data_IF_089340755027
#
_entry.id   IF_089340755027
#
_cell.length_a   1.000
_cell.length_b   1.000
_cell.length_c   1.000
_cell.angle_alpha   90.00
_cell.angle_beta   90.00
_cell.angle_gamma   90.00
#
_symmetry.space_group_name_H-M   'P 1'
#
loop_
_entity.id
_entity.type
_entity.pdbx_description
1 polymer ?
#
# COMPACT_ATOMS: atom_id res chain seq x y z
N UNK A 1 -27.23 70.30 16.57
CA UNK A 1 -26.66 70.71 17.87
C UNK A 1 -26.82 69.36 18.72
N UNK A 2 -25.56 68.78 18.84
CA UNK A 2 -25.45 67.67 20.04
C UNK A 2 -25.49 66.19 19.40
N UNK A 3 -24.89 65.08 19.01
CA UNK A 3 -23.94 64.85 19.76
C UNK A 3 -23.81 64.01 21.00
N UNK A 4 -24.55 62.88 21.36
CA UNK A 4 -23.44 61.76 22.13
C UNK A 4 -24.22 60.18 21.89
N UNK A 5 -23.34 59.63 21.29
CA UNK A 5 -22.33 58.37 21.91
C UNK A 5 -22.60 58.20 23.45
N UNK A 6 -22.54 57.08 23.53
CA UNK A 6 -21.50 55.76 23.54
C UNK A 6 -22.09 54.01 23.74
N UNK A 7 -21.40 53.01 23.59
CA UNK A 7 -21.38 51.75 23.86
C UNK A 7 -22.69 50.69 23.78
N UNK A 8 -22.09 49.65 23.07
CA UNK A 8 -20.59 48.66 23.01
C UNK A 8 -21.05 47.56 23.29
N UNK A 9 -21.25 46.56 22.04
CA UNK A 9 -20.96 45.29 22.56
C UNK A 9 -20.39 44.90 21.27
N UNK A 10 -19.64 44.71 20.77
CA UNK A 10 -18.85 43.64 19.93
C UNK A 10 -19.01 42.47 20.27
N UNK A 11 -19.88 41.43 19.42
CA UNK A 11 -19.82 39.76 20.35
C UNK A 11 -18.73 39.36 19.01
N UNK A 12 -17.39 39.54 19.66
CA UNK A 12 -16.64 38.42 18.37
C UNK A 12 -16.85 37.20 18.67
N UNK A 13 -17.45 36.30 17.55
CA UNK A 13 -17.69 34.59 17.65
C UNK A 13 -16.49 34.77 16.92
N UNK A 14 -15.57 34.41 18.06
CA UNK A 14 -14.09 33.08 18.27
C UNK A 14 -14.24 31.97 17.72
N UNK A 15 -13.70 31.50 16.37
CA UNK A 15 -12.84 30.43 16.08
C UNK A 15 -13.49 29.17 16.66
N UNK A 16 -13.87 28.55 15.52
CA UNK A 16 -14.23 26.83 15.23
C UNK A 16 -13.46 26.44 13.88
N UNK A 17 -12.25 26.10 13.90
CA UNK A 17 -11.16 25.16 13.81
C UNK A 17 -12.08 23.75 13.62
N UNK A 18 -12.82 23.47 12.73
CA UNK A 18 -13.62 22.24 12.88
C UNK A 18 -12.69 21.29 11.69
N UNK A 19 -11.86 20.38 11.75
CA UNK A 19 -11.07 19.57 10.75
C UNK A 19 -9.69 19.66 11.26
N UNK A 20 -9.07 19.58 12.24
CA UNK A 20 -7.83 18.32 12.42
C UNK A 20 -8.22 17.04 12.04
N UNK A 21 -8.50 16.63 10.66
CA UNK A 21 -7.48 15.94 10.32
C UNK A 21 -6.59 15.15 10.71
N UNK A 22 -6.51 14.09 11.38
CA UNK A 22 -5.63 13.38 12.20
C UNK A 22 -4.42 12.74 11.22
N UNK A 23 -3.93 13.24 10.35
CA UNK A 23 -3.02 12.81 9.30
C UNK A 23 -1.78 11.75 10.19
N UNK A 24 -2.79 10.80 9.93
CA UNK A 24 -1.27 9.25 10.17
C UNK A 24 -0.40 8.96 9.12
N UNK A 25 0.35 10.35 8.63
CA UNK A 25 1.33 9.94 7.82
C UNK A 25 2.81 9.27 8.09
N UNK A 26 2.58 8.75 9.58
CA UNK A 26 4.23 8.49 9.84
C UNK A 26 4.53 7.07 10.14
N UNK A 27 4.13 6.53 9.56
CA UNK A 27 4.84 4.53 9.36
C UNK A 27 5.84 4.55 8.51
N UNK A 28 6.46 3.64 8.32
CA UNK A 28 7.82 3.37 7.46
C UNK A 28 6.81 1.62 6.58
N UNK A 29 6.60 2.21 5.51
CA UNK A 29 6.04 1.02 4.66
C UNK A 29 6.65 0.08 4.40
N UNK A 30 8.44 0.07 4.23
CA UNK A 30 8.56 -0.83 4.18
C UNK A 30 8.98 -1.63 5.35
N UNK A 31 9.17 -1.32 6.37
CA UNK A 31 9.81 -1.76 7.66
C UNK A 31 8.38 -2.71 7.65
N UNK A 32 7.08 -1.84 7.79
CA UNK A 32 5.54 -2.39 8.10
C UNK A 32 5.52 -3.49 7.63
N UNK A 33 5.76 -3.94 5.53
CA UNK A 33 6.18 -4.72 4.88
C UNK A 33 6.80 -6.07 5.20
N UNK A 34 8.03 -5.53 5.64
CA UNK A 34 9.02 -6.57 6.79
C UNK A 34 8.40 -7.16 7.94
N UNK A 35 7.26 -6.54 8.46
CA UNK A 35 7.13 -6.96 9.90
C UNK A 35 6.14 -8.05 9.34
N UNK A 36 4.68 -7.36 8.50
CA UNK A 36 4.12 -8.24 7.71
C UNK A 36 4.23 -10.04 7.42
N UNK A 37 5.45 -9.85 7.08
CA UNK A 37 6.35 -11.11 5.94
C UNK A 37 6.88 -11.85 7.44
N UNK A 38 7.21 -11.14 8.48
CA UNK A 38 7.72 -11.65 9.64
C UNK A 38 7.01 -12.47 10.23
N UNK A 39 5.57 -11.88 10.49
CA UNK A 39 4.93 -11.88 12.20
C UNK A 39 2.96 -12.00 11.65
N UNK A 40 2.92 -12.10 10.02
CA UNK A 40 1.58 -12.09 9.66
C UNK A 40 1.17 -12.64 8.67
N UNK A 41 1.96 -13.08 7.47
CA UNK A 41 2.08 -13.87 6.64
C UNK A 41 2.28 -15.09 6.15
N UNK A 42 1.93 -16.09 7.26
CA UNK A 42 1.78 -17.47 7.67
C UNK A 42 0.61 -17.69 8.13
N UNK A 43 0.15 -16.77 8.23
CA UNK A 43 -1.46 -16.44 8.70
C UNK A 43 -2.61 -16.32 8.35
N UNK A 44 -2.07 -14.62 7.34
CA UNK A 44 -2.86 -13.96 6.61
C UNK A 44 -2.29 -13.73 5.27
N UNK A 45 -3.64 -13.97 4.57
CA UNK A 45 -2.99 -13.23 3.12
C UNK A 45 -3.37 -11.46 3.11
N UNK A 46 -3.47 -11.16 1.85
CA UNK A 46 -3.25 -9.68 1.79
C UNK A 46 -4.33 -9.22 0.56
N UNK A 47 -5.06 -10.41 -0.19
CA UNK A 47 -6.00 -10.13 -0.99
C UNK A 47 -6.95 -10.56 -0.95
N UNK A 48 -8.24 -10.36 -1.58
CA UNK A 48 -9.77 -10.87 -1.25
C UNK A 48 -9.68 -12.47 -2.04
N UNK A 49 -8.99 -12.70 -3.37
CA UNK A 49 -8.80 -14.15 -4.01
C UNK A 49 -7.73 -14.67 -3.49
N UNK A 50 -6.85 -14.66 -2.67
CA UNK A 50 -5.48 -15.43 -2.04
C UNK A 50 -6.34 -16.66 -1.53
N UNK A 51 -6.02 -17.73 -1.77
CA UNK A 51 -6.37 -18.87 -0.44
C UNK A 51 -6.64 -18.59 0.86
N UNK A 52 -7.15 -19.20 1.85
CA UNK A 52 -7.80 -18.70 3.35
C UNK A 52 -6.75 -19.70 3.57
N UNK A 53 -6.22 -18.72 4.66
CA UNK A 53 -4.71 -19.24 5.53
C UNK A 53 -5.57 -19.48 7.00
N UNK A 54 -4.66 -19.65 7.95
CA UNK A 54 -4.84 -19.63 9.46
C UNK A 54 -5.82 -18.66 9.61
N UNK A 55 -5.96 -17.69 9.24
CA UNK A 55 -6.48 -16.37 9.53
C UNK A 55 -6.94 -15.69 8.34
N UNK A 56 -7.95 -14.85 8.41
CA UNK A 56 -8.81 -14.55 7.28
C UNK A 56 -7.75 -13.34 6.41
N UNK A 57 -8.15 -13.02 4.99
CA UNK A 57 -7.40 -11.98 4.64
C UNK A 57 -7.18 -10.60 5.27
N UNK A 58 -6.51 -9.74 5.21
CA UNK A 58 -6.66 -8.14 5.47
C UNK A 58 -5.98 -7.49 4.44
N UNK A 59 -6.95 -7.66 2.87
CA UNK A 59 -7.31 -6.77 1.73
C UNK A 59 -7.87 -5.88 2.40
N UNK A 60 -8.01 -4.67 2.08
CA UNK A 60 -9.01 -3.41 2.76
C UNK A 60 -9.22 -3.28 4.01
N UNK A 61 -8.07 -3.90 4.91
CA UNK A 61 -8.97 -4.23 6.60
C UNK A 61 -8.81 -2.62 7.55
N UNK A 62 -8.37 -1.75 7.03
CA UNK A 62 -8.33 -0.51 7.84
C UNK A 62 -9.34 0.43 7.50
N UNK A 63 -9.79 0.91 8.66
CA UNK A 63 -11.29 1.21 9.08
C UNK A 63 -12.55 0.30 8.28
N UNK A 64 -11.99 -0.83 7.91
CA UNK A 64 -13.05 -1.65 8.06
C UNK A 64 -13.94 -1.75 9.05
N UNK A 65 -15.44 -2.44 8.82
CA UNK A 65 -15.99 -3.13 10.07
C UNK A 65 -15.36 -4.81 10.36
N UNK A 66 -15.33 -4.95 11.42
CA UNK A 66 -14.18 -6.47 12.01
C UNK A 66 -15.68 -7.57 11.41
N UNK A 67 -14.82 -8.39 10.79
CA UNK A 67 -15.35 -9.88 10.76
C UNK A 67 -16.17 -9.92 9.34
N UNK A 68 -15.66 -9.04 8.28
CA UNK A 68 -16.25 -9.08 7.12
C UNK A 68 -15.61 -10.23 6.32
N UNK A 69 -15.07 -11.03 6.06
CA UNK A 69 -14.69 -12.29 5.34
C UNK A 69 -16.05 -13.23 5.30
N UNK A 70 -16.50 -13.44 4.43
CA UNK A 70 -17.15 -14.27 3.95
C UNK A 70 -16.72 -15.50 3.98
N UNK A 71 -16.85 -16.46 4.56
CA UNK A 71 -17.24 -17.79 4.78
C UNK A 71 -15.96 -18.18 6.45
N UNK A 72 -15.18 -17.00 6.49
CA UNK A 72 -14.67 -17.12 7.78
C UNK A 72 -14.74 -17.38 8.71
N UNK A 73 -14.32 -18.40 9.31
CA UNK A 73 -14.77 -18.89 10.89
C UNK A 73 -14.29 -17.99 12.17
N UNK A 74 -14.72 -17.06 12.20
CA UNK A 74 -14.37 -16.15 13.36
C UNK A 74 -14.53 -16.74 14.45
N UNK A 75 -14.07 -15.93 15.29
CA UNK A 75 -14.39 -16.22 17.33
C UNK A 75 -15.46 -15.36 17.32
N UNK A 76 -16.53 -16.37 18.48
CA UNK A 76 -17.57 -15.44 19.36
C UNK A 76 -17.58 -14.17 19.14
N UNK A 77 -16.61 -13.63 20.03
CA UNK A 77 -16.17 -12.67 20.72
C UNK A 77 -15.53 -11.75 19.43
N UNK A 78 -15.08 -12.23 18.58
CA UNK A 78 -15.23 -10.84 17.25
C UNK A 78 -16.56 -10.69 16.60
N UNK A 79 -17.45 -11.79 16.45
CA UNK A 79 -18.41 -11.52 15.92
C UNK A 79 -19.89 -10.93 16.76
N UNK A 80 -19.59 -10.72 17.98
CA UNK A 80 -20.28 -10.17 19.00
C UNK A 80 -19.81 -8.54 18.90
N UNK A 81 -18.55 -8.18 18.66
CA UNK A 81 -17.72 -6.68 18.82
C UNK A 81 -18.17 -6.52 17.29
N UNK A 82 -17.35 -6.79 16.11
CA UNK A 82 -18.32 -6.77 14.85
C UNK A 82 -19.99 -6.33 14.76
N UNK A 83 -21.15 -6.83 15.61
CA UNK A 83 -22.16 -6.62 15.99
C UNK A 83 -22.62 -4.96 16.54
N UNK A 84 -21.32 -5.13 17.92
CA UNK A 84 -21.73 -4.14 18.56
C UNK A 84 -20.64 -2.87 17.73
N UNK A 85 -20.06 -2.80 16.46
CA UNK A 85 -19.69 -1.56 15.65
C UNK A 85 -18.26 -1.71 16.10
N UNK A 86 -17.63 -2.58 16.02
CA UNK A 86 -15.99 -2.72 15.71
C UNK A 86 -15.72 -2.54 14.36
N UNK A 87 -14.84 -1.34 14.34
CA UNK A 87 -13.99 -0.71 13.11
C UNK A 87 -12.77 -0.94 13.01
N UNK A 88 -12.16 -1.12 12.33
CA UNK A 88 -10.48 -1.73 12.26
C UNK A 88 -10.07 -0.12 12.05
N UNK A 89 -10.18 1.10 12.63
CA UNK A 89 -9.80 2.77 12.46
C UNK A 89 -8.26 1.96 13.05
N UNK A 90 -7.22 3.19 12.49
CA UNK A 90 -6.04 2.63 13.01
C UNK A 90 -5.51 2.78 14.61
N UNK A 91 -6.79 3.56 15.55
CA UNK A 91 -6.32 3.36 16.98
C UNK A 91 -6.61 2.31 17.33
N UNK A 92 -7.52 1.34 17.00
CA UNK A 92 -7.85 0.42 17.31
C UNK A 92 -7.27 -0.78 16.99
N UNK A 93 -6.64 -0.91 15.81
CA UNK A 93 -5.68 -1.31 15.09
C UNK A 93 -4.76 -1.22 16.13
N UNK A 94 -4.13 -0.49 16.20
CA UNK A 94 -2.89 -0.12 17.33
C UNK A 94 -2.88 -0.51 18.85
N UNK A 95 -4.03 -0.61 19.45
CA UNK A 95 -4.48 -1.14 20.72
C UNK A 95 -4.77 -2.82 20.41
N UNK A 96 -5.32 -3.31 19.50
CA UNK A 96 -5.29 -4.82 19.00
C UNK A 96 -4.07 -5.38 19.02
N UNK A 97 -3.56 -4.70 18.21
CA UNK A 97 -1.91 -5.58 17.60
C UNK A 97 -1.26 -5.49 19.03
N UNK A 98 -0.88 -4.54 20.11
CA UNK A 98 -0.23 -4.14 21.45
C UNK A 98 -0.45 -5.77 21.90
N UNK A 99 -1.49 -6.36 21.87
CA UNK A 99 -2.36 -7.43 22.94
C UNK A 99 -3.64 -7.99 22.76
N UNK A 100 -3.69 -8.60 21.80
CA UNK A 100 -4.95 -9.29 20.78
C UNK A 100 -5.88 -9.58 21.93
N UNK A 101 -5.15 -10.68 22.94
CA UNK A 101 -5.90 -11.10 23.46
C UNK A 101 -6.54 -10.34 24.98
N UNK A 102 -5.62 -9.03 25.76
CA UNK A 102 -6.36 -8.24 26.47
C UNK A 102 -7.28 -7.68 25.75
N UNK A 103 -6.99 -6.61 24.26
CA UNK A 103 -8.62 -6.35 23.60
C UNK A 103 -9.51 -6.89 23.55
N UNK A 104 -9.15 -8.26 22.68
CA UNK A 104 -10.54 -9.17 22.73
C UNK A 104 -10.59 -11.02 23.45
N UNK A 105 -11.17 -10.57 24.72
CA UNK A 105 -11.01 -11.22 25.16
C UNK A 105 -11.43 -13.02 24.54
N UNK A 106 -11.08 -14.07 24.54
CA UNK A 106 -11.27 -15.17 23.78
C UNK A 106 -11.13 -15.11 22.51
N UNK A 107 -10.65 -14.01 21.50
CA UNK A 107 -10.12 -14.05 19.97
C UNK A 107 -9.12 -15.13 19.68
N UNK A 108 -9.72 -15.72 18.46
CA UNK A 108 -9.18 -17.03 17.81
C UNK A 108 -7.73 -16.33 17.97
N UNK A 109 -7.45 -14.90 17.09
CA UNK A 109 -5.93 -14.84 17.12
C UNK A 109 -4.59 -14.99 17.95
N UNK A 110 -4.10 -16.29 17.97
CA UNK A 110 -3.01 -16.03 18.83
C UNK A 110 -1.66 -15.72 18.53
N UNK A 111 -2.02 -14.01 18.80
CA UNK A 111 -0.69 -13.59 18.14
C UNK A 111 -0.11 -13.01 19.40
N UNK A 112 0.98 -12.44 20.00
CA UNK A 112 1.72 -11.98 20.79
C UNK A 112 1.48 -10.60 21.62
N UNK A 113 1.27 -10.01 20.26
CA UNK A 113 1.32 -8.67 20.10
C UNK A 113 2.48 -8.02 19.46
N UNK A 114 2.62 -6.55 19.30
CA UNK A 114 4.17 -5.60 18.83
C UNK A 114 4.11 -4.65 20.20
N UNK A 115 5.11 -5.11 21.08
CA UNK A 115 5.26 -3.87 21.95
C UNK A 115 5.55 -2.32 22.00
N UNK A 116 6.44 -2.46 20.06
CA UNK A 116 6.99 -1.53 19.76
C UNK A 116 5.76 -0.53 19.50
N UNK A 117 5.69 0.70 19.89
CA UNK A 117 4.64 1.46 18.86
C UNK A 117 5.12 2.04 17.50
N UNK A 118 5.88 2.22 16.89
CA UNK A 118 6.60 2.13 15.97
C UNK A 118 6.49 0.98 14.76
N UNK A 119 6.31 -0.14 15.65
CA UNK A 119 6.28 -1.32 14.74
C UNK A 119 4.98 -1.13 14.46
N UNK A 120 4.03 -1.08 15.69
CA UNK A 120 2.77 -1.21 15.10
C UNK A 120 1.82 0.10 14.16
N UNK A 121 2.65 1.05 13.93
CA UNK A 121 2.69 2.28 13.29
C UNK A 121 2.75 1.98 11.99
N UNK A 122 4.64 1.47 11.18
CA UNK A 122 4.66 1.07 10.32
C UNK A 122 3.96 -0.18 9.65
N UNK A 123 3.23 -0.97 10.51
CA UNK A 123 2.63 -2.21 10.28
C UNK A 123 1.08 -1.96 9.70
N UNK A 124 0.76 -0.72 10.38
CA UNK A 124 -1.01 0.20 10.25
C UNK A 124 -0.68 0.49 8.99
N UNK A 125 0.10 1.88 8.62
CA UNK A 125 0.29 2.46 7.30
C UNK A 125 0.58 1.23 6.27
N UNK A 126 1.23 0.30 6.41
CA UNK A 126 1.80 -0.39 5.38
C UNK A 126 0.24 -1.59 5.10
N UNK A 127 -0.53 -1.76 6.16
CA UNK A 127 -2.11 -2.33 5.98
C UNK A 127 -2.98 -1.43 5.53
N UNK A 128 -2.97 -0.15 5.68
CA UNK A 128 -3.84 1.32 5.07
C UNK A 128 -3.75 1.17 3.80
N UNK A 129 -2.50 0.62 2.92
CA UNK A 129 -2.25 0.66 1.81
C UNK A 129 -2.63 -0.72 0.79
N UNK A 130 -3.34 -1.75 1.33
CA UNK A 130 -3.72 -2.77 1.01
C UNK A 130 -5.00 -2.39 0.25
N UNK A 131 -5.36 -2.77 -0.83
CA UNK A 131 -6.56 -2.40 -2.07
C UNK A 131 -7.23 -3.95 -1.84
N UNK A 132 -8.25 -4.13 -2.40
CA UNK A 132 -9.00 -5.49 -2.83
C UNK A 132 -7.57 -6.75 -3.54
N UNK A 133 -6.97 -6.32 -4.57
CA UNK A 133 -6.06 -6.91 -5.23
C UNK A 133 -4.99 -7.17 -4.07
N UNK A 134 -4.54 -6.91 -3.04
CA UNK A 134 -3.64 -6.63 -2.71
C UNK A 134 -2.68 -6.41 -2.80
N UNK A 135 -2.45 -5.53 -3.50
CA UNK A 135 -1.60 -4.13 -3.98
C UNK A 135 -0.95 -3.53 -2.42
N UNK A 136 -0.19 -4.02 -1.52
CA UNK A 136 -0.06 -3.38 -0.79
C UNK A 136 0.62 -1.77 -0.03
N UNK A 137 0.48 -1.24 -1.40
CA UNK A 137 0.83 0.26 -1.46
C UNK A 137 2.92 -0.35 -1.19
N UNK A 138 3.11 -1.77 -2.19
CA UNK A 138 4.53 -1.73 -2.88
C UNK A 138 4.22 -0.89 -4.23
N UNK A 139 3.10 -1.06 -4.79
CA UNK A 139 3.01 0.20 -6.08
C UNK A 139 2.59 1.72 -5.98
N UNK A 140 2.35 2.27 -4.12
CA UNK A 140 2.16 3.36 -3.96
C UNK A 140 2.71 3.85 -2.35
N UNK A 141 3.74 3.09 -2.40
CA UNK A 141 4.65 3.38 -1.11
C UNK A 141 5.83 2.64 -1.26
N UNK A 142 6.88 3.48 -1.35
CA UNK A 142 6.89 4.88 -0.87
C UNK A 142 8.45 5.22 -2.18
N UNK A 143 7.83 5.82 -3.10
CA UNK A 143 8.06 6.90 -4.06
C UNK A 143 6.62 6.77 -4.64
N UNK A 144 7.12 8.82 -5.09
CA UNK A 144 6.35 9.14 -6.48
C UNK A 144 6.76 8.84 -7.51
N UNK A 145 6.27 8.32 -8.44
CA UNK A 145 7.48 8.48 -9.99
C UNK A 145 6.98 10.04 -10.17
N UNK A 146 8.00 10.90 -10.58
CA UNK A 146 7.66 12.25 -11.35
C UNK A 146 6.54 11.74 -11.97
N UNK A 147 5.81 13.31 -11.89
CA UNK A 147 4.47 13.18 -12.96
C UNK A 147 5.01 13.25 -14.55
N UNK A 148 6.43 14.26 -14.67
CA UNK A 148 6.45 13.88 -15.71
C UNK A 148 6.81 12.98 -16.59
N UNK A 149 7.49 11.94 -16.10
CA UNK A 149 8.01 10.78 -16.52
C UNK A 149 7.01 9.58 -16.57
N UNK A 150 5.85 9.98 -15.63
CA UNK A 150 4.34 9.02 -15.86
C UNK A 150 4.06 10.16 -17.37
N UNK A 151 4.00 11.06 -17.37
CA UNK A 151 3.38 11.50 -18.55
C UNK A 151 4.26 11.37 -19.97
N UNK A 152 5.47 11.27 -19.89
CA UNK A 152 6.11 10.81 -20.93
C UNK A 152 5.49 9.84 -22.32
N UNK A 153 5.51 9.74 -23.60
CA UNK A 153 5.13 9.59 -24.16
C UNK A 153 6.14 8.51 -24.98
N UNK A 154 6.20 7.35 -24.74
CA UNK A 154 7.29 6.52 -25.57
C UNK A 154 7.24 6.44 -26.91
N UNK A 155 8.42 6.07 -27.51
CA UNK A 155 8.94 6.19 -28.75
C UNK A 155 9.00 4.83 -29.07
N UNK A 156 8.13 4.35 -29.47
CA UNK A 156 7.76 2.15 -30.16
C UNK A 156 9.40 2.03 -31.09
N UNK A 157 9.87 2.24 -31.67
CA UNK A 157 10.96 2.05 -32.11
C UNK A 157 12.23 2.29 -31.39
N UNK A 158 12.27 3.00 -30.64
CA UNK A 158 13.69 3.12 -29.81
C UNK A 158 13.19 1.94 -28.62
N UNK A 159 11.82 1.96 -28.08
CA UNK A 159 12.05 0.81 -27.32
C UNK A 159 12.50 -0.92 -27.67
N UNK A 160 11.91 -0.92 -29.25
CA UNK A 160 11.74 -2.07 -29.63
C UNK A 160 13.95 -2.13 -29.51
N UNK A 161 14.27 -1.52 -30.08
CA UNK A 161 15.73 -1.11 -30.53
C UNK A 161 16.76 -1.48 -29.06
N UNK A 162 16.32 -0.54 -27.57
CA UNK A 162 16.61 -1.09 -26.65
C UNK A 162 16.05 -2.30 -25.96
N UNK A 163 15.22 -3.32 -25.91
CA UNK A 163 14.50 -4.32 -25.50
C UNK A 163 15.32 -5.39 -25.92
N UNK A 164 16.29 -5.76 -26.70
CA UNK A 164 16.90 -7.22 -27.22
C UNK A 164 17.90 -7.66 -25.86
N UNK A 165 18.04 -6.36 -25.07
CA UNK A 165 18.93 -6.70 -24.15
C UNK A 165 18.06 -7.27 -22.55
N UNK A 166 17.23 -7.14 -22.49
CA UNK A 166 15.96 -7.17 -21.50
C UNK A 166 15.25 -8.56 -21.88
N UNK A 167 14.95 -8.85 -22.87
CA UNK A 167 14.52 -10.31 -23.78
C UNK A 167 15.76 -11.21 -23.40
N UNK A 168 16.94 -11.19 -23.30
CA UNK A 168 17.83 -11.96 -22.94
C UNK A 168 17.04 -13.33 -21.34
N UNK A 169 16.34 -11.75 -20.53
CA UNK A 169 16.22 -12.82 -19.59
C UNK A 169 15.02 -12.61 -19.23
N UNK A 170 13.74 -11.58 -19.74
CA UNK A 170 12.48 -11.56 -19.69
C UNK A 170 11.53 -12.10 -21.13
N UNK A 171 11.38 -13.27 -20.97
CA UNK A 171 10.96 -14.30 -22.21
C UNK A 171 9.85 -12.99 -23.01
N UNK A 172 9.79 -13.52 -24.02
CA UNK A 172 8.94 -13.24 -25.29
C UNK A 172 8.21 -13.32 -25.02
N UNK A 173 7.89 -14.86 -24.50
CA UNK A 173 6.44 -16.22 -24.38
C UNK A 173 5.78 -15.52 -23.11
N UNK A 174 5.88 -14.61 -22.61
CA UNK A 174 5.08 -14.18 -21.23
C UNK A 174 4.71 -15.28 -20.16
N UNK A 175 5.49 -16.15 -19.69
CA UNK A 175 5.65 -16.82 -18.75
C UNK A 175 6.09 -16.32 -17.66
N UNK A 176 5.77 -16.53 -16.51
CA UNK A 176 6.69 -15.62 -15.30
C UNK A 176 6.74 -16.91 -14.54
N UNK A 177 8.27 -17.46 -14.74
CA UNK A 177 8.74 -18.53 -13.91
C UNK A 177 9.41 -17.89 -12.98
N UNK A 178 11.00 -18.11 -12.85
CA UNK A 178 11.85 -17.63 -12.03
C UNK A 178 12.26 -15.89 -12.29
N UNK A 179 12.13 -15.56 -13.37
CA UNK A 179 12.00 -13.91 -13.89
C UNK A 179 10.68 -13.84 -14.51
N UNK A 180 10.16 -12.62 -13.88
CA UNK A 180 8.70 -12.25 -14.35
C UNK A 180 8.92 -11.73 -16.26
N UNK A 181 7.41 -12.16 -16.53
CA UNK A 181 7.16 -11.59 -17.58
C UNK A 181 6.62 -9.91 -17.61
N UNK A 182 7.19 -9.48 -18.57
CA UNK A 182 7.04 -8.31 -18.90
C UNK A 182 6.38 -6.84 -19.90
N UNK A 183 5.93 -8.22 -20.82
CA UNK A 183 5.22 -7.99 -21.94
C UNK A 183 3.25 -8.22 -21.74
N UNK A 184 2.54 -7.20 -22.74
CA UNK A 184 1.25 -7.02 -22.46
C UNK A 184 0.74 -6.32 -20.92
N UNK A 185 1.71 -5.84 -20.37
CA UNK A 185 0.88 -4.59 -18.66
C UNK A 185 0.88 -3.18 -19.22
N UNK A 186 0.20 -2.67 -18.90
CA UNK A 186 0.03 -1.11 -19.30
C UNK A 186 1.47 -0.77 -18.64
N UNK A 187 1.92 0.34 -19.56
CA UNK A 187 3.25 0.92 -19.48
C UNK A 187 3.59 1.45 -18.27
N UNK A 188 2.66 2.04 -17.43
CA UNK A 188 2.61 3.14 -15.92
C UNK A 188 2.93 1.68 -15.30
N UNK A 189 2.82 0.26 -15.38
CA UNK A 189 3.33 -0.81 -14.34
C UNK A 189 4.77 -0.99 -14.43
N UNK A 190 5.26 -0.72 -15.61
CA UNK A 190 6.90 -0.87 -16.06
C UNK A 190 7.72 0.13 -15.75
N UNK A 191 7.17 1.64 -16.08
CA UNK A 191 7.92 2.51 -15.78
C UNK A 191 8.09 2.57 -14.55
N UNK A 192 6.82 2.57 -13.43
CA UNK A 192 6.80 2.29 -12.13
C UNK A 192 7.71 1.37 -11.33
N UNK A 193 8.10 0.01 -12.07
CA UNK A 193 9.43 -0.70 -11.59
C UNK A 193 10.50 -0.29 -12.19
N UNK A 194 10.96 0.10 -12.91
CA UNK A 194 12.09 0.56 -13.67
C UNK A 194 12.78 1.23 -13.14
N UNK A 195 11.41 2.69 -12.63
CA UNK A 195 11.81 3.55 -11.78
C UNK A 195 12.36 3.15 -10.13
N UNK A 196 11.37 2.30 -9.42
CA UNK A 196 11.93 2.18 -8.61
C UNK A 196 12.78 0.93 -8.19
N UNK A 197 13.71 0.27 -9.10
CA UNK A 197 14.53 -0.40 -9.35
C UNK A 197 16.08 0.78 -9.57
N UNK A 198 16.15 1.92 -10.17
CA UNK A 198 16.66 2.79 -10.68
C UNK A 198 17.24 3.90 -9.13
N UNK A 199 15.98 4.08 -8.50
CA UNK A 199 16.19 4.42 -7.33
C UNK A 199 16.35 4.27 -5.81
N UNK A 200 16.36 3.04 -6.33
CA UNK A 200 16.30 1.95 -5.02
C UNK A 200 15.36 1.52 -4.45
N UNK A 201 14.05 2.28 -4.43
CA UNK A 201 12.71 2.01 -3.75
C UNK A 201 12.34 -0.05 -3.50
N UNK A 202 13.39 -0.58 -4.73
CA UNK A 202 12.89 -1.93 -4.82
C UNK A 202 14.01 -2.83 -5.43
N UNK A 203 14.10 -3.52 -4.14
CA UNK A 203 15.34 -4.46 -3.85
C UNK A 203 15.49 -6.13 -5.06
N UNK A 204 16.44 -5.39 -6.08
CA UNK A 204 16.88 -6.52 -6.93
C UNK A 204 18.47 -6.23 -7.52
N UNK A 205 19.60 -6.78 -7.20
CA UNK A 205 20.53 -6.63 -7.32
C UNK A 205 20.75 -6.38 -8.94
N UNK A 206 20.58 -7.57 -9.67
CA UNK A 206 20.55 -7.59 -11.13
C UNK A 206 18.80 -6.62 -11.74
N UNK A 207 18.14 -6.28 -11.59
CA UNK A 207 17.26 -5.13 -11.99
C UNK A 207 17.89 -4.09 -11.59
N UNK A 208 18.94 -3.86 -10.39
CA UNK A 208 19.48 -2.48 -10.06
C UNK A 208 20.30 -2.16 -11.10
N UNK A 209 20.99 -2.83 -11.36
CA UNK A 209 22.21 -2.70 -11.99
C UNK A 209 21.83 -2.57 -13.93
N UNK A 210 20.95 -2.91 -14.48
CA UNK A 210 19.87 -2.46 -15.23
C UNK A 210 19.35 -1.06 -15.22
N UNK A 211 18.88 -0.87 -14.40
CA UNK A 211 17.73 0.25 -13.95
C UNK A 211 18.58 1.64 -14.05
N UNK A 212 19.48 1.33 -12.96
CA UNK A 212 21.04 2.61 -13.12
C UNK A 212 21.54 3.18 -14.61
N UNK A 213 21.04 2.40 -15.27
CA UNK A 213 21.48 2.76 -16.79
C UNK A 213 20.66 3.41 -17.76
N UNK A 214 19.61 3.74 -17.26
CA UNK A 214 18.42 4.18 -18.07
C UNK A 214 17.85 5.79 -17.84
N UNK A 215 18.01 6.01 -18.72
CA UNK A 215 16.99 7.86 -18.36
C UNK A 215 15.45 7.25 -18.67
N UNK A 216 14.94 8.68 -18.59
CA UNK A 216 13.40 8.74 -18.19
C UNK A 216 12.68 8.35 -19.57
N UNK A 217 13.35 8.53 -20.74
CA UNK A 217 13.09 8.63 -21.81
C UNK A 217 13.37 7.04 -22.60
N UNK A 218 14.38 6.66 -21.55
CA UNK A 218 14.23 5.07 -21.88
C UNK A 218 13.49 4.46 -21.49
N UNK A 219 13.33 4.99 -20.24
CA UNK A 219 12.21 3.81 -19.22
C UNK A 219 10.75 3.84 -20.35
N UNK A 220 10.17 5.48 -20.37
CA UNK A 220 9.49 5.54 -20.99
C UNK A 220 8.98 4.27 -22.66
N UNK A 221 10.19 4.86 -23.30
CA UNK A 221 10.26 3.79 -24.28
C UNK A 221 10.11 2.23 -24.46
N UNK A 222 10.57 1.78 -23.56
CA UNK A 222 10.78 0.18 -23.27
C UNK A 222 9.52 -0.14 -22.62
N UNK A 223 8.85 0.64 -21.74
CA UNK A 223 7.55 0.37 -20.88
C UNK A 223 6.29 0.91 -22.08
N UNK A 224 6.34 1.37 -23.21
CA UNK A 224 5.49 1.79 -24.55
C UNK A 224 5.68 0.34 -25.08
N UNK A 225 6.87 0.28 -25.62
CA UNK A 225 7.24 -0.69 -26.61
C UNK A 225 7.01 -2.38 -25.85
N UNK A 226 7.11 -2.80 -24.60
CA UNK A 226 7.07 -3.82 -23.79
C UNK A 226 5.22 -4.17 -23.97
N UNK A 227 4.61 -3.38 -23.73
CA UNK A 227 2.48 -3.18 -23.83
C UNK A 227 2.52 -3.54 -25.05
N UNK A 228 3.29 -2.70 -25.90
CA UNK A 228 2.39 -3.19 -27.23
C UNK A 228 2.66 -5.01 -27.46
N UNK A 229 3.43 -5.58 -26.95
CA UNK A 229 3.59 -7.16 -26.97
C UNK A 229 2.48 -7.70 -26.71
N UNK A 230 1.77 -8.29 -27.38
CA UNK A 230 0.67 -9.60 -27.20
C UNK A 230 0.87 -10.54 -26.80
N UNK A 231 0.48 -11.82 -26.06
CA UNK A 231 0.67 -12.61 -25.81
C UNK A 231 -0.34 -13.85 -26.98
#
# INVERSE_FOLDING_TARGET
>A
MAVQQILGVVFSISLGIFGTSLAFANGDLAQGAALFKKKCASCHALSEEARALSGPHLAAIVDARAGQVEGFKYSKALQQAATAGLIWSPAQLDQFLTHPKAFLKHTKMNFIGLKVAADRQNLIAFLAQTDKAGTNGLAKASFDVPEELLALEGDLEYGEYLSSECMTCHQKNGKDTAIPSIINKPSYELVTALYAYREGYRENQAMQLIAKRLTDEEIAALAYYFESIRK
#
